data_IF_729105839927
#
_entry.id   IF_729105839927
#
_cell.length_a   1.000
_cell.length_b   1.000
_cell.length_c   1.000
_cell.angle_alpha   90.00
_cell.angle_beta   90.00
_cell.angle_gamma   90.00
#
_symmetry.space_group_name_H-M   'P 1'
#
loop_
_entity.id
_entity.type
_entity.pdbx_description
1 polymer ?
#
# COMPACT_ATOMS: atom_id res chain seq x y z
N UNK A 1 20.70 22.88 -11.64
CA UNK A 1 20.61 21.19 -11.50
C UNK A 1 19.48 20.93 -10.15
N UNK A 2 19.60 21.80 -9.63
CA UNK A 2 18.29 21.95 -8.14
C UNK A 2 17.24 21.49 -8.45
N UNK A 3 16.44 22.49 -9.20
CA UNK A 3 15.13 22.04 -9.67
C UNK A 3 14.83 20.40 -10.21
N UNK A 4 15.83 19.63 -11.11
CA UNK A 4 15.88 18.25 -11.27
C UNK A 4 15.73 17.12 -10.41
N UNK A 5 16.47 17.70 -9.07
CA UNK A 5 16.87 17.13 -7.66
C UNK A 5 15.65 16.96 -7.20
N UNK A 6 15.08 18.21 -7.03
CA UNK A 6 13.66 18.50 -6.27
C UNK A 6 13.07 17.61 -6.89
N UNK A 7 12.30 17.68 -8.20
CA UNK A 7 11.41 16.89 -8.99
C UNK A 7 11.70 15.58 -8.38
N UNK A 8 12.83 15.08 -9.26
CA UNK A 8 13.39 13.59 -8.78
C UNK A 8 13.08 13.29 -7.66
N UNK A 9 13.27 14.02 -6.67
CA UNK A 9 13.31 13.61 -4.80
C UNK A 9 12.03 13.53 -4.55
N UNK A 10 11.16 14.42 -5.23
CA UNK A 10 9.50 14.42 -5.00
C UNK A 10 8.56 13.22 -5.65
N UNK A 11 9.27 13.00 -6.85
CA UNK A 11 8.88 11.61 -7.60
C UNK A 11 8.82 10.09 -6.57
N UNK A 12 10.45 9.90 -6.39
CA UNK A 12 10.78 9.12 -4.98
C UNK A 12 9.81 9.07 -3.79
N UNK A 13 9.86 10.62 -3.61
CA UNK A 13 8.72 10.21 -1.97
C UNK A 13 7.60 9.62 -2.31
N UNK A 14 6.89 9.97 -3.27
CA UNK A 14 5.30 10.06 -3.66
C UNK A 14 5.34 8.52 -3.84
N UNK A 15 6.48 7.64 -4.92
CA UNK A 15 6.03 6.23 -5.13
C UNK A 15 6.85 5.25 -3.71
N UNK A 16 7.87 5.93 -2.56
CA UNK A 16 7.92 4.77 -1.73
C UNK A 16 6.30 5.12 -0.70
N UNK A 17 5.63 6.76 -0.63
CA UNK A 17 4.51 6.69 0.19
C UNK A 17 3.36 5.67 -0.17
N UNK A 18 3.04 5.78 -1.26
CA UNK A 18 2.07 5.04 -1.97
C UNK A 18 2.53 3.31 -1.74
N UNK A 19 3.51 3.24 -2.25
CA UNK A 19 3.98 1.91 -2.28
C UNK A 19 3.68 1.54 -0.54
N UNK A 20 4.29 2.15 0.14
CA UNK A 20 4.47 1.67 1.67
C UNK A 20 3.01 1.44 2.09
N UNK A 21 1.88 2.45 2.12
CA UNK A 21 0.69 2.46 2.17
C UNK A 21 0.12 1.14 1.28
N UNK A 22 0.47 0.68 0.18
CA UNK A 22 -0.72 -0.44 -0.27
C UNK A 22 0.06 -1.86 0.18
N UNK A 23 1.18 -1.96 0.88
CA UNK A 23 2.39 -2.75 1.25
C UNK A 23 1.66 -2.89 2.54
N UNK A 24 1.17 -1.96 3.34
CA UNK A 24 0.54 -1.81 4.89
C UNK A 24 -1.18 -2.25 4.40
N UNK A 25 -1.76 -2.03 3.77
CA UNK A 25 -3.22 -2.34 3.77
C UNK A 25 -2.99 -3.68 3.04
N UNK A 26 -2.44 -4.22 2.14
CA UNK A 26 -2.10 -5.96 1.72
C UNK A 26 -2.18 -6.58 2.76
N UNK A 27 -0.92 -6.42 3.55
CA UNK A 27 -0.81 -7.16 5.32
C UNK A 27 -1.47 -7.07 6.12
N UNK A 28 -2.62 -6.04 6.37
CA UNK A 28 -3.56 -5.59 7.40
C UNK A 28 -4.64 -6.35 6.57
N UNK A 29 -5.13 -6.35 5.49
CA UNK A 29 -5.73 -7.14 4.50
C UNK A 29 -6.26 -8.56 4.57
N UNK A 30 -4.66 -9.26 4.36
CA UNK A 30 -4.57 -10.95 4.63
C UNK A 30 -4.48 -11.27 6.22
N UNK A 31 -4.13 -9.98 7.20
CA UNK A 31 -4.22 -10.31 8.69
C UNK A 31 -5.92 -10.55 9.09
N UNK A 32 -6.46 -9.73 8.60
CA UNK A 32 -7.96 -9.72 8.81
C UNK A 32 -8.63 -10.76 8.17
N UNK A 33 -8.59 -11.14 6.86
CA UNK A 33 -9.17 -12.24 6.26
C UNK A 33 -8.09 -13.56 6.67
N UNK A 34 -7.06 -14.09 7.71
CA UNK A 34 -6.78 -14.93 8.40
C UNK A 34 -7.96 -15.96 9.14
N UNK A 35 -8.48 -15.13 9.42
CA UNK A 35 -9.59 -15.50 10.28
C UNK A 35 -11.10 -15.49 10.02
N UNK A 36 -11.47 -15.18 8.56
CA UNK A 36 -12.54 -15.51 8.05
C UNK A 36 -12.68 -16.63 7.53
N UNK A 37 -13.91 -17.77 7.99
CA UNK A 37 -14.33 -18.56 7.13
C UNK A 37 -15.39 -18.05 5.81
N UNK A 38 -14.98 -18.91 5.02
CA UNK A 38 -15.78 -19.13 3.75
C UNK A 38 -17.42 -19.02 3.72
N UNK A 39 -17.92 -18.90 4.92
CA UNK A 39 -19.62 -18.72 5.24
C UNK A 39 -19.47 -17.10 6.16
N UNK A 40 -18.39 -16.65 6.51
CA UNK A 40 -18.65 -15.27 6.44
C UNK A 40 -18.03 -14.02 5.71
N UNK A 41 -17.55 -15.01 4.43
CA UNK A 41 -17.48 -13.84 3.26
C UNK A 41 -18.74 -13.78 2.44
N UNK A 42 -19.61 -12.58 2.50
CA UNK A 42 -20.55 -12.34 1.89
C UNK A 42 -20.40 -11.96 0.15
N UNK A 43 -18.50 -12.42 -0.26
CA UNK A 43 -18.49 -11.44 -1.77
C UNK A 43 -17.99 -12.77 -2.19
N UNK A 44 -18.27 -14.29 -1.94
CA UNK A 44 -18.17 -15.18 -2.24
C UNK A 44 -18.84 -16.47 -3.03
#
# INVERSE_FOLDING_TARGET
MEDASFIIGSWVLTFVAIGAYAAFVIRRGRELSRNATSEEMPWT
#
